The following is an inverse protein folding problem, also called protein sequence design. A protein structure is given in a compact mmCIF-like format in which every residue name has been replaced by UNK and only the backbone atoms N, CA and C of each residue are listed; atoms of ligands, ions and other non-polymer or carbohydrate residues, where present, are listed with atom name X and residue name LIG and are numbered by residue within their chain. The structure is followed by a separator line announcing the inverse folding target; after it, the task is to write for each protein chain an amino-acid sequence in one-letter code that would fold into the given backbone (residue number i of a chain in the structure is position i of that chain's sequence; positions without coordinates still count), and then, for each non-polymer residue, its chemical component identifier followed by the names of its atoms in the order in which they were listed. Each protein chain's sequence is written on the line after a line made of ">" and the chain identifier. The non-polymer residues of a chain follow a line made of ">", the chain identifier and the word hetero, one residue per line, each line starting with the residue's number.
data_IF_969828306812
#
_entry.id   IF_969828306812
#
_cell.length_a   1.000
_cell.length_b   1.000
_cell.length_c   1.000
_cell.angle_alpha   90.00
_cell.angle_beta   90.00
_cell.angle_gamma   90.00
#
_symmetry.space_group_name_H-M   'P 1'
#
loop_
_entity.id
_entity.type
_entity.pdbx_description
1 polymer ?
#
# COMPACT_ATOMS: atom_id res chain seq x y z
N UNK A 1 -27.32 8.89 -36.86
CA UNK A 1 -28.32 8.67 -35.66
C UNK A 1 -27.47 9.09 -34.44
N UNK A 2 -27.51 10.39 -33.64
CA UNK A 2 -26.88 11.20 -32.73
C UNK A 2 -26.56 10.43 -31.35
N UNK A 3 -25.47 10.59 -30.60
CA UNK A 3 -25.47 9.92 -29.04
C UNK A 3 -26.25 10.92 -28.34
N UNK A 4 -27.02 10.24 -27.29
CA UNK A 4 -27.61 10.77 -26.06
C UNK A 4 -28.61 9.64 -25.50
N UNK A 5 -27.92 9.34 -23.97
CA UNK A 5 -28.03 9.75 -22.81
C UNK A 5 -27.02 8.94 -22.09
N UNK A 6 -25.63 9.78 -21.83
CA UNK A 6 -25.15 9.39 -20.47
C UNK A 6 -26.19 9.88 -19.59
N UNK A 7 -26.65 9.41 -18.54
CA UNK A 7 -27.31 10.28 -17.41
C UNK A 7 -25.97 10.28 -16.67
N UNK A 8 -25.20 11.62 -16.03
CA UNK A 8 -24.71 11.67 -14.61
C UNK A 8 -25.77 11.58 -13.42
N UNK A 9 -25.39 11.85 -12.17
CA UNK A 9 -25.62 11.80 -11.17
C UNK A 9 -25.25 10.37 -10.13
N UNK A 10 -24.54 9.78 -10.00
CA UNK A 10 -24.40 9.46 -8.24
C UNK A 10 -24.26 10.64 -7.60
N UNK A 11 -25.24 11.05 -6.95
CA UNK A 11 -24.60 12.15 -5.79
C UNK A 11 -24.69 10.91 -4.85
N UNK A 12 -23.35 11.37 -4.11
CA UNK A 12 -23.23 10.32 -2.65
C UNK A 12 -23.64 11.39 -1.82
N UNK A 13 -24.80 11.18 -1.49
CA UNK A 13 -25.36 11.51 -0.45
C UNK A 13 -24.53 10.77 1.14
N UNK A 14 -24.13 11.99 1.95
CA UNK A 14 -23.30 11.41 2.98
C UNK A 14 -24.63 10.97 4.16
N UNK A 15 -25.01 9.96 4.50
CA UNK A 15 -25.99 9.45 5.33
C UNK A 15 -25.15 9.70 6.68
N UNK A 16 -25.73 10.55 7.37
CA UNK A 16 -25.41 10.78 9.20
C UNK A 16 -26.36 9.46 9.51
N UNK A 17 -25.34 8.33 10.12
CA UNK A 17 -25.99 7.57 11.25
C UNK A 17 -24.73 7.62 12.06
N UNK A 18 -24.48 7.30 13.44
CA UNK A 18 -23.71 7.59 14.26
C UNK A 18 -23.01 5.84 14.71
N UNK A 19 -23.67 4.89 13.80
CA UNK A 19 -23.51 3.60 14.93
C UNK A 19 -22.49 2.51 13.70
N UNK A 20 -22.16 3.05 12.87
CA UNK A 20 -21.86 2.11 11.53
C UNK A 20 -19.83 2.27 11.69
N UNK A 21 -19.54 1.35 12.42
CA UNK A 21 -18.11 1.24 12.18
C UNK A 21 -17.77 1.01 10.58
N UNK A 22 -16.59 2.09 10.15
CA UNK A 22 -16.14 2.07 9.35
C UNK A 22 -16.01 0.57 8.32
N UNK A 23 -16.41 0.19 7.41
CA UNK A 23 -15.77 -0.88 6.71
C UNK A 23 -14.47 -0.70 5.85
N UNK A 24 -13.62 0.49 6.26
CA UNK A 24 -12.61 0.24 6.14
C UNK A 24 -11.38 0.64 6.86
N UNK A 25 -11.42 -0.08 8.09
CA UNK A 25 -11.19 0.33 9.35
C UNK A 25 -8.79 -0.07 8.91
N UNK A 26 -8.72 0.98 8.02
CA UNK A 26 -7.19 0.70 7.41
C UNK A 26 -6.24 1.53 8.82
N UNK A 27 -7.19 2.18 9.32
CA UNK A 27 -6.44 2.59 10.19
C UNK A 27 -6.67 1.90 11.45
N UNK A 28 -5.43 1.20 12.38
CA UNK A 28 -5.98 1.28 14.19
C UNK A 28 -5.98 2.19 15.21
N UNK A 29 -7.00 2.15 15.79
CA UNK A 29 -7.30 3.16 16.66
C UNK A 29 -6.43 3.33 17.80
N UNK A 30 -5.58 3.21 18.18
CA UNK A 30 -4.30 3.47 18.83
C UNK A 30 -3.14 4.41 17.99
N UNK A 31 -2.62 5.63 18.46
CA UNK A 31 -1.57 6.24 18.12
C UNK A 31 -0.20 5.75 17.56
N UNK A 32 -0.53 4.39 16.81
CA UNK A 32 0.74 3.96 16.08
C UNK A 32 1.87 4.91 16.11
N UNK A 33 3.32 4.46 16.09
CA UNK A 33 4.58 5.59 15.68
C UNK A 33 4.07 6.35 14.11
N UNK A 34 4.61 6.93 14.06
CA UNK A 34 3.75 8.13 13.34
C UNK A 34 4.29 7.15 11.57
N UNK A 35 4.02 7.77 10.43
CA UNK A 35 4.51 6.95 9.21
C UNK A 35 5.75 7.27 8.88
N UNK A 36 6.47 8.18 9.34
CA UNK A 36 7.83 8.25 9.70
C UNK A 36 8.42 7.51 10.44
N UNK A 37 8.04 7.57 11.50
CA UNK A 37 8.47 6.59 12.25
C UNK A 37 8.54 4.94 12.52
N UNK A 38 7.91 4.85 11.87
CA UNK A 38 7.75 3.20 10.65
C UNK A 38 9.18 3.31 9.86
N UNK A 39 8.88 4.40 8.95
CA UNK A 39 9.57 4.00 7.91
C UNK A 39 11.31 4.28 8.54
N UNK A 40 11.67 4.93 9.53
CA UNK A 40 12.47 4.73 10.64
C UNK A 40 13.22 3.50 10.86
N UNK A 41 11.82 2.84 11.49
CA UNK A 41 11.97 1.71 11.96
C UNK A 41 12.63 0.24 10.95
N UNK A 42 11.50 0.85 9.72
CA UNK A 42 12.30 -0.23 8.84
C UNK A 42 13.91 -0.04 8.27
N UNK A 43 14.01 1.67 7.76
CA UNK A 43 15.40 1.53 7.64
C UNK A 43 16.50 0.89 8.63
N UNK A 44 16.16 1.25 10.04
CA UNK A 44 16.98 0.06 10.87
C UNK A 44 16.95 -0.77 10.82
N UNK A 45 16.18 -2.17 10.70
CA UNK A 45 15.84 -3.35 10.64
C UNK A 45 15.92 -3.24 9.14
N UNK A 46 16.67 -3.18 8.42
CA UNK A 46 17.20 -3.24 7.00
C UNK A 46 19.39 -2.87 7.00
N UNK A 47 19.15 -1.91 7.72
CA UNK A 47 20.48 -1.85 8.29
C UNK A 47 21.27 -2.87 9.17
N UNK A 48 20.63 -3.04 10.29
CA UNK A 48 21.00 -4.50 10.77
C UNK A 48 20.65 -5.55 10.16
N UNK A 49 19.91 -5.54 9.45
CA UNK A 49 19.56 -7.16 8.65
C UNK A 49 21.13 -7.15 7.67
N UNK A 50 21.43 -5.94 7.12
CA UNK A 50 23.08 -6.27 5.94
C UNK A 50 23.87 -5.95 6.87
N UNK A 51 23.81 -5.25 7.94
CA UNK A 51 25.19 -5.63 9.04
C UNK A 51 26.21 -4.27 8.30
N UNK A 52 25.09 -3.41 8.16
CA UNK A 52 25.76 -2.19 7.55
C UNK A 52 25.74 -1.12 8.73
N UNK A 53 26.59 -0.72 9.67
CA UNK A 53 26.42 0.74 10.52
C UNK A 53 26.05 1.80 9.87
N UNK A 54 25.12 2.63 10.61
CA UNK A 54 25.07 3.67 9.88
C UNK A 54 25.57 5.11 10.06
N UNK A 55 26.74 4.76 10.24
CA UNK A 55 28.25 5.68 9.78
C UNK A 55 28.42 5.36 8.74
N UNK A 56 28.73 4.27 8.12
CA UNK A 56 28.80 4.11 6.83
C UNK A 56 27.81 4.07 5.74
N UNK A 57 26.85 4.01 6.07
CA UNK A 57 25.45 5.03 5.08
C UNK A 57 25.75 6.18 5.06
N UNK A 58 26.14 7.03 6.29
CA UNK A 58 26.32 8.50 6.15
C UNK A 58 27.14 8.83 5.04
N UNK A 59 28.81 7.71 5.46
CA UNK A 59 29.85 8.08 4.75
C UNK A 59 29.10 8.04 2.86
N UNK A 60 28.46 6.65 2.13
CA UNK A 60 28.16 6.80 1.28
C UNK A 60 26.94 7.93 0.47
N UNK A 61 26.55 8.25 1.24
CA UNK A 61 25.55 9.39 1.23
C UNK A 61 25.85 10.94 1.47
N UNK A 62 27.21 11.57 1.80
CA UNK A 62 28.24 12.32 2.02
C UNK A 62 27.38 12.85 2.75
N UNK A 63 26.50 12.73 3.92
CA UNK A 63 26.68 13.63 4.98
C UNK A 63 26.86 13.15 5.94
N UNK A 64 27.03 14.17 6.77
CA UNK A 64 27.48 14.37 8.33
C UNK A 64 26.38 13.02 9.34
N UNK A 65 27.85 12.05 9.38
CA UNK A 65 27.36 11.02 10.61
C UNK A 65 26.17 11.02 11.82
N UNK A 66 26.66 12.28 12.44
CA UNK A 66 25.84 13.00 13.57
C UNK A 66 24.49 13.16 12.70
N UNK A 67 24.23 14.09 11.79
CA UNK A 67 22.93 14.27 11.07
C UNK A 67 22.25 13.05 10.64
N UNK A 68 22.91 12.26 10.37
CA UNK A 68 21.98 10.60 9.51
C UNK A 68 21.33 10.06 11.03
N UNK A 69 22.66 10.37 11.76
CA UNK A 69 21.83 9.65 13.43
C UNK A 69 20.85 10.20 13.89
N UNK A 70 20.79 11.17 14.15
CA UNK A 70 19.85 12.47 14.44
C UNK A 70 18.44 11.92 13.97
N UNK A 71 18.32 12.14 12.73
CA UNK A 71 17.28 11.29 11.87
C UNK A 71 16.72 10.02 11.71
N UNK A 72 17.64 9.35 12.34
CA UNK A 72 17.13 7.65 12.21
C UNK A 72 16.76 7.43 13.85
N UNK A 73 17.18 7.90 14.87
CA UNK A 73 17.13 7.65 15.89
C UNK A 73 16.67 8.76 17.40
N UNK A 74 16.83 10.19 16.69
CA UNK A 74 16.00 11.45 17.18
C UNK A 74 14.86 11.93 16.42
N UNK A 75 14.01 13.13 16.71
CA UNK A 75 13.14 13.35 16.56
C UNK A 75 13.08 14.48 15.16
N UNK A 76 14.30 13.92 14.55
CA UNK A 76 14.28 14.97 12.97
C UNK A 76 13.43 14.25 12.14
N UNK A 77 12.83 14.57 11.38
CA UNK A 77 12.01 14.06 10.76
C UNK A 77 12.73 13.51 9.19
N UNK A 78 12.00 12.49 9.17
CA UNK A 78 12.63 12.18 7.85
C UNK A 78 11.67 12.71 6.29
N UNK A 79 12.81 13.43 5.56
CA UNK A 79 12.16 13.92 4.81
C UNK A 79 11.87 13.09 3.40
N UNK A 80 10.90 13.03 2.62
CA UNK A 80 10.70 12.11 1.49
C UNK A 80 12.14 11.99 0.44
N UNK A 81 12.93 13.07 0.29
CA UNK A 81 13.90 12.90 -1.15
C UNK A 81 14.85 12.37 0.45
N UNK A 82 15.30 12.37 1.46
CA UNK A 82 16.04 11.77 2.41
C UNK A 82 15.86 10.02 2.20
N UNK A 83 14.74 10.25 2.54
CA UNK A 83 14.27 8.46 2.75
C UNK A 83 14.16 7.78 1.38
N UNK A 84 14.14 7.85 0.47
CA UNK A 84 14.11 7.84 -1.30
C UNK A 84 16.31 7.69 -1.45
N UNK A 85 16.47 8.85 -0.66
CA UNK A 85 17.98 8.49 -1.18
C UNK A 85 18.73 7.39 -0.55
N UNK A 86 18.44 7.09 0.86
CA UNK A 86 18.41 6.18 1.60
C UNK A 86 17.85 4.42 1.86
N UNK A 87 16.82 4.09 0.75
CA UNK A 87 16.28 3.39 0.02
C UNK A 87 17.50 3.20 -0.97
N UNK A 88 18.00 4.37 -2.31
CA UNK A 88 18.41 3.83 -3.42
C UNK A 88 19.69 2.97 -2.69
N UNK A 89 20.52 3.45 -1.39
CA UNK A 89 21.92 3.23 -1.05
C UNK A 89 21.49 1.92 -0.38
N UNK A 90 20.40 1.64 0.19
CA UNK A 90 20.37 0.16 1.24
C UNK A 90 20.05 -1.10 -0.36
N UNK A 91 19.52 -0.41 -1.61
CA UNK A 91 18.79 -1.41 -2.45
C UNK A 91 17.44 -1.42 -2.18
N UNK A 92 17.06 -0.70 -1.45
CA UNK A 92 15.15 -1.33 -1.22
C UNK A 92 14.34 -0.89 -1.99
N UNK A 93 13.66 -1.64 -1.95
CA UNK A 93 12.19 -1.03 -2.87
C UNK A 93 11.21 -0.42 -2.91
N UNK A 94 11.09 0.82 -3.00
CA UNK A 94 10.43 2.11 -2.85
C UNK A 94 9.05 1.89 -2.92
N UNK A 95 8.33 1.00 -3.73
CA UNK A 95 6.80 0.58 -3.96
C UNK A 95 6.47 -0.47 -2.54
N UNK A 96 7.35 -1.31 -2.20
CA UNK A 96 7.54 -2.58 -0.85
C UNK A 96 7.28 -1.60 -0.14
N UNK A 97 8.39 -0.65 0.08
CA UNK A 97 8.51 0.06 1.56
C UNK A 97 7.08 0.80 1.50
N UNK A 98 6.86 1.05 1.13
CA UNK A 98 5.29 2.06 1.20
C UNK A 98 4.67 1.31 0.91
N UNK A 99 4.31 -0.01 0.56
CA UNK A 99 3.07 -0.70 1.15
C UNK A 99 2.92 -1.32 2.47
N UNK A 100 4.05 -1.86 2.82
CA UNK A 100 4.27 -2.13 4.17
C UNK A 100 4.45 -1.09 5.31
N UNK A 101 4.38 0.36 5.15
CA UNK A 101 4.31 1.45 6.12
C UNK A 101 3.07 2.13 5.80
N UNK A 102 2.63 2.60 4.81
CA UNK A 102 1.80 3.80 4.50
C UNK A 102 0.20 3.15 4.32
N UNK A 103 0.43 2.29 3.47
CA UNK A 103 -0.54 1.07 2.97
C UNK A 103 -0.87 -0.04 4.12
N UNK A 104 0.08 -0.80 5.37
CA UNK A 104 -0.17 -1.65 5.81
C UNK A 104 -0.45 -1.40 7.36
N UNK A 105 0.58 -0.35 7.58
CA UNK A 105 1.61 0.56 8.99
C UNK A 105 1.90 -0.89 9.41
N UNK A 106 2.48 -1.49 8.64
CA UNK A 106 3.72 -2.60 9.46
C UNK A 106 5.10 -2.74 8.71
N UNK A 107 6.03 -2.36 9.22
CA UNK A 107 7.37 -2.60 8.99
C UNK A 107 7.69 -3.40 8.36
N UNK A 108 7.46 -4.43 9.30
CA UNK A 108 7.73 -5.91 9.50
C UNK A 108 7.34 -6.69 7.91
N UNK A 109 6.16 -6.33 7.42
CA UNK A 109 6.00 -6.47 6.65
C UNK A 109 6.82 -6.87 5.08
N UNK A 110 7.73 -5.65 4.88
CA UNK A 110 8.66 -5.66 4.28
C UNK A 110 9.42 -7.06 4.00
N UNK A 111 9.77 -8.17 4.89
CA UNK A 111 10.03 -9.30 4.64
C UNK A 111 9.57 -10.65 4.00
N UNK A 112 7.89 -10.00 4.08
CA UNK A 112 7.04 -10.31 3.62
C UNK A 112 6.94 -11.03 2.40
N UNK A 113 6.50 -12.53 1.85
CA UNK A 113 7.11 -12.74 0.47
C UNK A 113 5.95 -12.26 -0.41
N UNK A 114 4.50 -11.90 0.44
CA UNK A 114 3.00 -11.93 -0.08
C UNK A 114 3.28 -9.95 -0.84
N UNK A 115 4.19 -9.42 0.21
CA UNK A 115 4.24 -8.02 -0.12
C UNK A 115 5.40 -8.14 -1.56
N UNK A 116 6.25 -8.38 -1.53
CA UNK A 116 6.76 -8.75 -2.55
C UNK A 116 6.05 -9.06 -3.54
N UNK A 117 5.33 -10.01 -3.56
CA UNK A 117 4.60 -9.99 -4.99
C UNK A 117 3.43 -8.94 -5.28
N UNK A 118 2.62 -8.75 -4.21
CA UNK A 118 2.18 -7.37 -4.59
C UNK A 118 2.80 -6.10 -5.05
N UNK A 119 4.10 -5.90 -4.72
CA UNK A 119 5.07 -4.69 -5.03
C UNK A 119 4.89 -5.11 -6.68
N UNK A 120 5.76 -5.99 -6.95
CA UNK A 120 6.55 -6.12 -8.73
C UNK A 120 4.77 -6.92 -9.06
N UNK A 121 3.56 -7.40 -8.80
CA UNK A 121 2.90 -7.37 -9.76
C UNK A 121 2.25 -5.80 -9.86
N UNK A 122 2.10 -4.96 -8.88
CA UNK A 122 1.45 -3.16 -9.23
C UNK A 122 2.74 -2.74 -10.29
N UNK A 123 3.85 -3.01 -9.95
CA UNK A 123 5.01 -2.36 -11.10
C UNK A 123 4.81 -2.98 -12.47
N UNK A 124 4.62 -4.22 -12.16
CA UNK A 124 4.23 -4.85 -14.01
C UNK A 124 3.07 -4.32 -14.19
N UNK A 125 1.59 -3.99 -13.46
CA UNK A 125 0.60 -3.49 -13.55
C UNK A 125 0.77 -1.89 -14.49
N UNK A 126 1.84 -1.00 -13.70
CA UNK A 126 2.11 -0.06 -13.87
C UNK A 126 3.11 -0.03 -15.41
N UNK A 127 3.83 -0.52 -15.63
CA UNK A 127 4.44 -0.61 -17.05
C UNK A 127 3.44 -1.19 -18.12
N UNK A 128 2.37 -1.82 -17.86
CA UNK A 128 1.22 -2.09 -18.93
C UNK A 128 0.59 -0.52 -19.35
N UNK A 129 0.06 -0.24 -18.27
CA UNK A 129 -0.94 0.91 -18.28
C UNK A 129 -0.39 1.94 -19.07
N UNK A 130 1.27 1.93 -18.32
CA UNK A 130 1.80 3.09 -19.15
C UNK A 130 2.01 3.07 -20.70
N UNK A 131 2.51 1.77 -20.90
CA UNK A 131 2.98 1.56 -22.27
C UNK A 131 1.99 0.97 -23.24
N UNK A 132 0.72 0.95 -22.90
CA UNK A 132 -0.67 0.98 -23.59
C UNK A 132 -0.72 -0.43 -24.58
N UNK A 133 0.32 -1.39 -23.79
CA UNK A 133 0.11 -3.35 -24.66
C UNK A 133 -1.11 -3.75 -23.98
N UNK A 134 -2.06 -3.54 -24.66
CA UNK A 134 -3.03 -4.61 -24.02
C UNK A 134 -2.60 -6.16 -24.42
N UNK A 135 -2.48 -6.44 -22.79
CA UNK A 135 -3.27 -7.66 -22.20
C UNK A 135 -1.92 -8.53 -22.76
N UNK A 136 -0.54 -8.63 -22.37
CA UNK A 136 0.04 -9.73 -21.60
C UNK A 136 0.90 -9.12 -20.21
N UNK A 137 0.43 -9.53 -19.16
CA UNK A 137 0.96 -9.82 -18.09
C UNK A 137 1.84 -10.66 -18.14
N UNK A 138 3.23 -10.90 -18.26
CA UNK A 138 4.17 -11.79 -18.59
C UNK A 138 4.33 -12.28 -16.92
N UNK A 139 3.30 -12.19 -16.12
CA UNK A 139 3.22 -13.17 -14.62
C UNK A 139 3.04 -14.40 -15.09
N UNK A 140 3.84 -15.68 -15.04
CA UNK A 140 3.53 -16.53 -15.17
C UNK A 140 2.86 -16.60 -13.58
N UNK A 141 1.12 -16.03 -13.46
CA UNK A 141 0.34 -16.38 -12.86
C UNK A 141 -0.34 -18.23 -12.30
N UNK A 142 -0.12 -19.01 -12.10
CA UNK A 142 -0.56 -20.46 -12.28
C UNK A 142 -2.36 -20.13 -12.19
N UNK A 143 -2.64 -21.22 -13.37
CA UNK A 143 -4.01 -21.12 -13.45
C UNK A 143 -4.98 -20.91 -11.80
N UNK A 144 -4.37 -22.04 -10.83
CA UNK A 144 -5.08 -22.29 -10.02
C UNK A 144 -5.25 -20.59 -9.12
N UNK A 145 -4.65 -19.43 -9.11
CA UNK A 145 -4.45 -18.13 -8.46
C UNK A 145 -5.50 -17.36 -9.08
N UNK A 146 -5.74 -17.54 -10.65
CA UNK A 146 -6.05 -17.13 -11.16
C UNK A 146 -7.99 -17.23 -10.72
N UNK A 147 -7.66 -18.58 -10.74
CA UNK A 147 -9.39 -18.57 -10.86
C UNK A 147 -9.76 -19.11 -8.93
N UNK A 148 -8.91 -18.84 -8.32
CA UNK A 148 -9.06 -18.62 -6.76
C UNK A 148 -9.42 -16.75 -6.81
N UNK A 149 -8.58 -16.02 -7.12
CA UNK A 149 -9.23 -14.82 -7.21
C UNK A 149 -10.46 -14.79 -7.74
N UNK A 150 -10.79 -15.40 -9.45
CA UNK A 150 -11.89 -15.01 -9.86
C UNK A 150 -13.23 -15.86 -9.15
N UNK A 151 -13.13 -16.74 -8.27
CA UNK A 151 -14.11 -16.88 -7.17
C UNK A 151 -14.10 -15.84 -6.15
N UNK A 152 -12.95 -15.29 -5.44
CA UNK A 152 -13.51 -14.76 -4.58
C UNK A 152 -14.18 -13.29 -4.91
N UNK A 153 -13.84 -12.83 -5.68
CA UNK A 153 -14.36 -11.57 -6.67
C UNK A 153 -16.27 -11.87 -6.95
N UNK A 154 -15.94 -12.87 -7.23
CA UNK A 154 -17.40 -13.65 -7.46
C UNK A 154 -18.63 -13.80 -6.24
N UNK A 155 -17.69 -14.39 -5.46
CA UNK A 155 -18.75 -14.46 -3.82
C UNK A 155 -18.66 -13.20 -3.26
N UNK A 156 -17.43 -12.44 -3.32
CA UNK A 156 -17.74 -10.99 -3.15
C UNK A 156 -18.98 -10.27 -3.32
N UNK A 157 -18.80 -10.40 -4.50
CA UNK A 157 -19.85 -9.19 -5.29
C UNK A 157 -21.39 -10.14 -5.10
N UNK A 158 -21.57 -11.52 -4.84
CA UNK A 158 -22.86 -12.20 -4.64
C UNK A 158 -23.22 -11.80 -3.01
N UNK A 159 -22.34 -11.86 -2.13
CA UNK A 159 -22.60 -11.78 -0.57
C UNK A 159 -23.04 -9.99 -0.59
N UNK A 160 -22.36 -9.11 -1.67
CA UNK A 160 -22.94 -7.77 -1.96
C UNK A 160 -24.35 -7.24 -2.80
N UNK A 161 -24.48 -8.29 -3.30
CA UNK A 161 -25.81 -8.09 -3.95
C UNK A 161 -27.05 -8.61 -3.02
N UNK A 162 -26.51 -9.76 -1.92
CA UNK A 162 -27.53 -10.57 -0.88
C UNK A 162 -27.66 -8.81 -0.15
N UNK A 163 -26.47 -8.58 0.42
CA UNK A 163 -27.50 -7.45 1.23
C UNK A 163 -27.55 -6.46 1.24
N UNK A 164 -27.60 -6.06 -0.03
CA UNK A 164 -28.49 -4.92 -1.28
C UNK A 164 -29.84 -5.18 -0.84
N UNK A 165 -30.13 -6.20 -1.03
CA UNK A 165 -31.52 -6.82 -1.36
C UNK A 165 -32.09 -7.08 0.00
N UNK A 166 -31.28 -7.41 1.30
CA UNK A 166 -32.12 -7.06 2.16
C UNK A 166 -32.13 -5.80 2.56
N UNK A 167 -31.29 -4.95 2.39
CA UNK A 167 -31.43 -3.96 3.04
C UNK A 167 -32.72 -3.50 2.47
N UNK A 168 -32.72 -3.54 0.89
CA UNK A 168 -33.95 -3.01 0.29
C UNK A 168 -35.33 -3.60 0.56
N UNK A 169 -35.44 -4.39 1.23
CA UNK A 169 -36.71 -5.47 1.99
C UNK A 169 -37.00 -4.95 2.88
N UNK A 170 -35.90 -4.44 3.89
CA UNK A 170 -36.07 -3.84 5.33
C UNK A 170 -36.87 -2.31 5.07
N UNK A 171 -36.34 -1.66 4.23
CA UNK A 171 -36.74 -0.34 3.44
C UNK A 171 -37.83 0.43 3.41
N UNK A 172 -39.03 -1.11 2.66
CA UNK A 172 -39.93 -1.39 2.24
C UNK A 172 -41.01 -1.85 3.21
N UNK A 173 -40.45 -2.47 4.43
CA UNK A 173 -41.20 -2.77 5.63
C UNK A 173 -41.76 -1.76 6.36
#
# INVERSE_FOLDING_TARGET
>A
MPHRNLTPETVFKPSTDPETEPVFLFANPNPGPGEQDQYKQLINAELARQGIPSAHLADRMRISRARLHKILKKTNPLTDGMRDRIFNELGMDHVRAKISVALLHDPNAYANQAVFLAAESLKSFYLEVMTCRRGSIEVDLRPAIIHEAARRAYDLLLSHQDRVMQNDQTLQA
#
